data_IF_752893428752
#
_entry.id   IF_752893428752
#
_cell.length_a   1.000
_cell.length_b   1.000
_cell.length_c   1.000
_cell.angle_alpha   90.00
_cell.angle_beta   90.00
_cell.angle_gamma   90.00
#
_symmetry.space_group_name_H-M   'P 1'
#
loop_
_entity.id
_entity.type
_entity.pdbx_description
1 polymer ?
#
# COMPACT_ATOMS: atom_id res chain seq x y z
N UNK A 1 -12.82 -48.37 17.14
CA UNK A 1 -12.09 -47.04 17.79
C UNK A 1 -12.36 -45.82 16.73
N UNK A 2 -13.56 -45.18 16.90
CA UNK A 2 -13.64 -44.19 16.42
C UNK A 2 -13.10 -43.05 16.59
N UNK A 3 -11.66 -42.47 16.01
CA UNK A 3 -11.47 -41.01 16.48
C UNK A 3 -12.15 -40.08 15.88
N UNK A 4 -12.97 -39.16 17.14
CA UNK A 4 -13.04 -38.29 16.25
C UNK A 4 -12.37 -37.00 15.88
N UNK A 5 -12.54 -37.16 14.46
CA UNK A 5 -11.33 -35.50 14.28
C UNK A 5 -11.96 -34.30 14.68
N UNK A 6 -11.19 -33.96 15.01
CA UNK A 6 -11.20 -32.53 15.65
C UNK A 6 -11.51 -31.31 14.11
N UNK A 7 -12.94 -31.73 14.24
CA UNK A 7 -12.97 -30.40 12.76
C UNK A 7 -11.95 -29.60 12.61
N UNK A 8 -11.27 -29.31 11.41
CA UNK A 8 -10.22 -28.15 11.38
C UNK A 8 -11.04 -26.43 11.67
N UNK A 9 -10.01 -25.79 12.06
CA UNK A 9 -10.78 -24.55 12.81
C UNK A 9 -11.63 -24.06 11.48
N UNK A 10 -12.35 -23.14 11.68
CA UNK A 10 -13.26 -23.23 10.88
C UNK A 10 -12.86 -21.65 10.36
N UNK A 11 -13.01 -21.12 9.55
CA UNK A 11 -12.45 -19.44 8.90
C UNK A 11 -13.76 -18.27 9.81
N UNK A 12 -13.59 -17.66 10.30
CA UNK A 12 -14.32 -16.74 10.40
C UNK A 12 -14.57 -15.37 9.64
N UNK A 13 -15.77 -15.36 8.88
CA UNK A 13 -15.84 -14.33 7.79
C UNK A 13 -15.47 -12.69 9.23
N UNK A 14 -15.43 -11.88 8.16
CA UNK A 14 -15.13 -10.80 8.24
C UNK A 14 -16.60 -9.75 9.35
N UNK A 15 -16.83 -9.18 10.38
CA UNK A 15 -17.90 -8.33 10.53
C UNK A 15 -17.71 -6.85 10.49
N UNK A 16 -17.58 -6.15 9.72
CA UNK A 16 -17.26 -4.59 9.96
C UNK A 16 -18.00 -3.66 10.63
N UNK A 17 -19.14 -4.37 10.98
CA UNK A 17 -20.44 -3.92 12.12
C UNK A 17 -20.09 -3.96 13.42
N UNK A 18 -18.69 -4.86 13.72
CA UNK A 18 -18.01 -5.13 15.40
C UNK A 18 -16.25 -4.90 15.11
N UNK A 19 -16.18 -4.04 15.18
CA UNK A 19 -14.68 -3.81 15.19
C UNK A 19 -14.14 -4.00 16.32
N UNK A 20 -12.62 -4.93 16.42
CA UNK A 20 -12.55 -4.75 18.01
C UNK A 20 -11.39 -3.49 18.32
N UNK A 21 -10.75 -2.82 17.33
CA UNK A 21 -10.16 -1.73 17.72
C UNK A 21 -10.72 -0.56 16.80
N UNK A 22 -10.77 0.35 17.36
CA UNK A 22 -11.46 1.53 16.15
C UNK A 22 -10.75 2.14 15.50
N UNK A 23 -9.33 2.08 15.76
CA UNK A 23 -7.96 2.36 14.51
C UNK A 23 -8.04 1.82 13.38
N UNK A 24 -8.69 0.02 13.72
CA UNK A 24 -8.75 -0.27 11.68
C UNK A 24 -9.46 0.17 11.04
N UNK A 25 -10.40 0.46 11.42
CA UNK A 25 -11.60 1.21 10.85
C UNK A 25 -10.77 2.76 10.34
N UNK A 26 -10.49 3.43 10.92
CA UNK A 26 -9.88 4.80 10.68
C UNK A 26 -8.35 4.25 9.88
N UNK A 27 -8.23 3.49 9.56
CA UNK A 27 -6.58 3.07 9.19
C UNK A 27 -7.22 2.90 7.68
N UNK A 28 -8.05 1.94 7.49
CA UNK A 28 -8.51 1.32 6.26
C UNK A 28 -9.15 2.43 5.42
N UNK A 29 -10.16 3.42 6.24
CA UNK A 29 -10.75 4.33 5.40
C UNK A 29 -9.63 5.51 4.78
N UNK A 30 -8.32 5.72 5.70
CA UNK A 30 -7.44 6.88 5.61
C UNK A 30 -6.97 5.95 4.13
N UNK A 31 -6.54 4.93 4.23
CA UNK A 31 -5.64 4.44 2.80
C UNK A 31 -6.31 4.58 2.06
N UNK A 32 -7.52 3.68 1.91
CA UNK A 32 -8.97 3.60 1.37
C UNK A 32 -8.51 5.15 0.34
N UNK A 33 -9.03 6.34 1.23
CA UNK A 33 -9.79 7.49 0.67
C UNK A 33 -8.49 8.01 0.40
N UNK A 34 -7.43 7.58 0.07
CA UNK A 34 -6.10 8.52 -0.16
C UNK A 34 -5.46 7.45 -1.78
N UNK A 35 -5.95 6.79 -1.80
CA UNK A 35 -5.94 5.89 -3.26
C UNK A 35 -5.35 6.86 -4.41
N UNK A 36 -4.21 6.41 -4.64
CA UNK A 36 -3.85 7.28 -6.26
C UNK A 36 -2.98 6.28 -7.09
N UNK A 37 -3.01 6.99 -8.44
CA UNK A 37 -2.73 6.24 -9.27
C UNK A 37 -1.15 7.06 -10.04
N UNK A 38 -0.69 6.74 -10.44
CA UNK A 38 0.92 7.67 -11.11
C UNK A 38 0.54 8.12 -12.05
N UNK A 39 -0.26 8.10 -12.48
CA UNK A 39 -1.18 8.39 -14.15
C UNK A 39 -1.22 10.38 -13.37
N UNK A 40 -2.12 10.34 -12.76
CA UNK A 40 -2.85 11.68 -11.69
C UNK A 40 -1.37 12.48 -11.86
N UNK A 41 -0.24 12.22 -11.57
CA UNK A 41 0.66 13.08 -11.26
C UNK A 41 1.36 13.10 -12.53
N UNK A 42 1.87 14.30 -13.42
CA UNK A 42 2.37 14.97 -14.67
C UNK A 42 3.87 15.11 -14.85
N UNK A 43 4.45 13.71 -14.45
CA UNK A 43 6.08 13.98 -14.23
C UNK A 43 6.59 14.52 -15.44
N UNK A 44 6.09 14.42 -16.81
CA UNK A 44 6.78 15.20 -18.10
C UNK A 44 7.12 16.79 -17.60
N UNK A 45 6.71 17.26 -16.18
CA UNK A 45 6.60 19.19 -15.95
C UNK A 45 8.36 19.12 -15.56
N UNK A 46 8.55 17.81 -14.90
CA UNK A 46 9.47 17.75 -14.42
C UNK A 46 11.29 17.54 -14.67
N UNK A 47 10.50 17.14 -16.74
CA UNK A 47 11.95 17.41 -17.78
C UNK A 47 13.20 18.57 -17.77
N UNK A 48 12.71 19.73 -17.29
CA UNK A 48 13.71 20.84 -17.65
C UNK A 48 14.60 20.79 -16.21
N UNK A 49 13.28 20.60 -15.17
CA UNK A 49 14.44 20.61 -13.53
C UNK A 49 15.52 19.59 -13.58
N UNK A 50 15.42 18.51 -14.15
CA UNK A 50 16.03 16.90 -14.64
C UNK A 50 17.39 16.95 -15.16
N UNK A 51 17.07 17.85 -16.42
CA UNK A 51 18.37 18.15 -16.73
C UNK A 51 19.40 19.11 -16.67
N UNK A 52 19.24 19.98 -15.69
CA UNK A 52 19.66 20.79 -14.51
C UNK A 52 20.83 19.94 -13.66
N UNK A 53 20.46 18.85 -13.60
CA UNK A 53 21.42 17.96 -12.38
C UNK A 53 22.48 17.45 -13.26
N UNK A 54 23.81 17.36 -12.51
CA UNK A 54 24.76 16.73 -13.08
C UNK A 54 24.40 14.88 -13.30
N UNK A 55 25.72 14.47 -14.12
CA UNK A 55 25.47 12.99 -14.61
C UNK A 55 25.44 12.37 -13.02
N UNK A 56 25.98 12.48 -11.82
CA UNK A 56 26.12 11.98 -10.39
C UNK A 56 25.27 12.35 -9.83
N UNK A 57 24.43 13.15 -9.89
CA UNK A 57 23.38 13.76 -8.64
C UNK A 57 21.68 12.95 -9.82
N UNK A 58 21.91 13.13 -11.03
CA UNK A 58 21.03 12.13 -11.76
C UNK A 58 21.52 10.40 -11.39
N UNK A 59 22.39 9.53 -11.82
CA UNK A 59 22.44 8.61 -11.17
C UNK A 59 22.20 7.91 -9.87
N UNK A 60 22.46 8.82 -8.48
CA UNK A 60 22.57 8.66 -7.77
C UNK A 60 20.82 8.94 -7.58
N UNK A 61 20.31 9.42 -8.25
CA UNK A 61 18.66 9.46 -7.85
C UNK A 61 17.87 8.13 -8.41
N UNK A 62 18.61 7.72 -9.38
CA UNK A 62 17.75 6.72 -10.07
C UNK A 62 18.18 5.50 -8.96
N UNK A 63 19.60 5.38 -8.45
CA UNK A 63 19.74 4.33 -7.99
C UNK A 63 18.64 4.23 -6.40
N UNK A 64 18.23 5.54 -6.07
CA UNK A 64 17.32 5.32 -4.96
C UNK A 64 16.10 5.07 -4.78
N UNK A 65 15.78 4.88 -5.84
CA UNK A 65 14.40 4.47 -6.45
C UNK A 65 14.04 3.07 -7.08
N UNK A 66 15.87 2.63 -7.50
CA UNK A 66 15.94 0.81 -7.94
C UNK A 66 16.80 0.16 -7.17
#
# INVERSE_FOLDING_TARGET
MNAHVKPASRFRAINWNRVQDDKDLEVWNHLTSNFWLPEKVPLSNDIPSWATLTPDEQKLTIRVFT
#
